data_IF_557708777515
#
_entry.id   IF_557708777515
#
_cell.length_a   1.000
_cell.length_b   1.000
_cell.length_c   1.000
_cell.angle_alpha   90.00
_cell.angle_beta   90.00
_cell.angle_gamma   90.00
#
_symmetry.space_group_name_H-M   'P 1'
#
loop_
_entity.id
_entity.type
_entity.pdbx_description
1 polymer ?
#
# COMPACT_ATOMS: atom_id res chain seq x y z
N UNK A 1 -3.77 12.10 9.63
CA UNK A 1 -3.45 11.98 8.37
C UNK A 1 -2.90 10.45 8.95
N UNK A 2 -1.45 9.99 10.40
CA UNK A 2 -1.15 8.83 10.63
C UNK A 2 -1.50 8.31 11.06
N UNK A 3 -2.93 7.86 11.48
CA UNK A 3 -3.74 6.80 11.63
C UNK A 3 -4.04 5.93 10.36
N UNK A 4 -5.04 6.92 9.19
CA UNK A 4 -5.09 6.79 8.52
C UNK A 4 -4.53 5.89 7.38
N UNK A 5 -3.23 6.77 7.18
CA UNK A 5 -2.05 5.94 6.44
C UNK A 5 -1.06 4.86 6.84
N UNK A 6 -1.29 4.33 8.22
CA UNK A 6 -0.89 3.18 9.24
C UNK A 6 -1.86 2.00 9.34
N UNK A 7 -3.23 1.97 9.43
CA UNK A 7 -4.21 1.64 9.33
C UNK A 7 -4.93 0.96 7.63
N UNK A 8 -3.91 1.44 6.70
CA UNK A 8 -3.95 0.67 5.40
C UNK A 8 -3.30 -0.59 5.40
N UNK A 9 -1.97 -0.65 5.57
CA UNK A 9 -1.26 -1.48 5.41
C UNK A 9 -1.84 -2.83 6.26
N UNK A 10 -1.97 -2.43 7.78
CA UNK A 10 -2.18 -3.13 8.58
C UNK A 10 -3.97 -4.41 8.48
N UNK A 11 -4.75 -3.60 7.41
CA UNK A 11 -5.69 -4.37 6.92
C UNK A 11 -5.30 -5.29 5.73
N UNK A 12 -4.22 -4.46 4.98
CA UNK A 12 -3.61 -5.75 4.02
C UNK A 12 -2.74 -6.86 4.87
N UNK A 13 -2.39 -6.72 5.63
CA UNK A 13 -1.95 -7.81 6.84
C UNK A 13 -2.83 -8.80 6.66
N UNK A 14 -3.73 -8.54 7.87
CA UNK A 14 -4.77 -9.33 8.08
C UNK A 14 -4.94 -10.09 6.73
N UNK A 15 -5.85 -9.39 5.92
CA UNK A 15 -6.35 -9.84 4.67
C UNK A 15 -5.19 -11.05 4.39
N UNK A 16 -4.21 -10.95 4.36
CA UNK A 16 -2.81 -11.55 3.42
C UNK A 16 -3.09 -12.86 4.56
N UNK A 17 -3.04 -13.24 6.25
CA UNK A 17 -3.64 -13.93 7.06
C UNK A 17 -4.62 -14.59 7.15
N UNK A 18 -6.07 -14.12 6.41
CA UNK A 18 -7.07 -14.36 6.66
C UNK A 18 -6.74 -15.70 5.04
N UNK A 19 -6.76 -15.12 4.24
CA UNK A 19 -6.45 -16.05 3.05
C UNK A 19 -5.83 -16.86 3.07
N UNK A 20 -4.14 -16.57 3.97
CA UNK A 20 -3.71 -18.08 4.44
C UNK A 20 -4.11 -19.04 5.19
N UNK A 21 -5.17 -18.90 6.36
CA UNK A 21 -5.80 -19.64 6.55
C UNK A 21 -6.85 -20.77 6.26
N UNK A 22 -7.50 -19.37 5.33
CA UNK A 22 -8.77 -20.14 4.21
C UNK A 22 -8.50 -19.64 2.53
N UNK A 23 -7.81 -20.08 2.41
CA UNK A 23 -7.69 -20.19 0.46
C UNK A 23 -8.99 -20.77 0.06
N UNK A 24 -9.84 -19.97 0.16
CA UNK A 24 -10.91 -20.10 -0.36
C UNK A 24 -11.53 -18.65 -1.60
N UNK A 25 -12.21 -19.04 -2.84
CA UNK A 25 -12.38 -17.97 -3.81
C UNK A 25 -13.34 -16.99 -3.17
N UNK A 26 -14.10 -17.53 -2.56
CA UNK A 26 -15.27 -16.69 -1.46
C UNK A 26 -14.58 -15.72 -0.53
N UNK A 27 -13.52 -15.71 0.06
CA UNK A 27 -13.21 -15.16 0.94
C UNK A 27 -11.87 -14.19 -0.12
N UNK A 28 -11.10 -14.98 -0.90
CA UNK A 28 -10.59 -13.86 -1.82
C UNK A 28 -11.40 -12.55 -2.46
N UNK A 29 -12.36 -13.04 -3.09
CA UNK A 29 -13.50 -11.73 -3.51
C UNK A 29 -14.10 -10.61 -2.41
N UNK A 30 -14.38 -11.27 -1.00
CA UNK A 30 -14.56 -10.31 -0.06
C UNK A 30 -13.74 -9.40 0.43
N UNK A 31 -12.42 -9.92 0.30
CA UNK A 31 -10.70 -9.23 0.56
C UNK A 31 -10.56 -8.48 -0.42
N UNK A 32 -11.16 -8.74 -1.59
CA UNK A 32 -10.49 -7.63 -2.68
C UNK A 32 -11.82 -6.61 -3.22
N UNK A 33 -12.62 -6.79 -2.27
CA UNK A 33 -13.93 -5.85 -2.55
C UNK A 33 -13.61 -4.77 -1.43
N UNK A 34 -12.95 -5.39 -0.05
CA UNK A 34 -13.09 -4.60 1.45
C UNK A 34 -11.81 -4.07 0.92
N UNK A 35 -10.56 -4.52 0.45
CA UNK A 35 -9.62 -4.10 0.11
C UNK A 35 -9.71 -2.85 -0.81
N UNK A 36 -10.55 -2.33 -1.82
CA UNK A 36 -10.71 -2.01 -2.72
C UNK A 36 -11.41 -0.22 -2.05
N UNK A 37 -12.60 -1.02 -1.22
CA UNK A 37 -13.15 0.32 -0.64
C UNK A 37 -13.08 0.74 0.51
N UNK A 38 -11.57 0.44 1.28
CA UNK A 38 -10.74 1.06 2.11
C UNK A 38 -9.89 1.97 1.23
N UNK A 39 -9.29 1.02 0.08
CA UNK A 39 -8.48 2.00 -0.68
C UNK A 39 -9.01 3.71 -1.10
N UNK A 40 -10.25 3.12 -1.30
CA UNK A 40 -11.01 4.56 -2.09
C UNK A 40 -11.18 5.02 -0.81
N UNK A 41 -11.61 4.99 0.19
CA UNK A 41 -11.53 5.39 1.58
C UNK A 41 -10.99 6.47 2.17
N UNK A 42 -9.94 5.74 2.62
CA UNK A 42 -9.06 6.10 2.96
C UNK A 42 -7.46 6.49 2.53
N UNK A 43 -6.99 5.16 1.70
CA UNK A 43 -5.63 5.82 1.03
C UNK A 43 -5.49 6.35 -0.03
N UNK A 44 -6.42 6.77 -0.86
CA UNK A 44 -5.83 7.72 -1.87
C UNK A 44 -6.20 8.81 -1.18
N UNK A 45 -7.04 9.44 -0.39
CA UNK A 45 -7.11 10.47 0.62
C UNK A 45 -6.14 11.35 1.07
N UNK A 46 -5.94 10.00 2.20
CA UNK A 46 -4.24 10.45 2.88
C UNK A 46 -3.30 10.71 2.10
N UNK A 47 -2.75 9.86 0.68
CA UNK A 47 -2.17 10.19 -0.06
C UNK A 47 -2.20 11.46 -0.58
N UNK A 48 -3.23 12.27 -1.19
CA UNK A 48 -3.33 13.60 -1.51
C UNK A 48 -3.05 14.75 -0.46
N UNK A 49 -3.34 14.16 0.70
CA UNK A 49 -3.19 14.80 2.31
C UNK A 49 -1.56 15.20 2.19
N UNK A 50 -0.68 14.22 1.90
CA UNK A 50 0.16 13.79 2.03
C UNK A 50 1.48 14.97 0.94
N UNK A 51 0.94 15.49 -0.17
CA UNK A 51 1.41 16.28 -1.34
C UNK A 51 1.12 17.62 -0.63
N UNK A 52 -0.19 17.77 0.17
CA UNK A 52 -0.12 19.58 0.63
C UNK A 52 1.42 20.03 0.75
N UNK A 53 2.19 19.75 1.63
CA UNK A 53 3.33 20.73 1.96
C UNK A 53 4.32 20.58 1.34
N UNK A 54 4.20 19.86 -0.16
CA UNK A 54 4.93 19.31 -1.53
C UNK A 54 4.83 20.44 -2.41
N UNK A 55 6.21 21.22 -2.93
CA UNK A 55 6.02 22.34 -4.12
C UNK A 55 4.87 21.22 -5.45
N UNK A 56 4.52 22.02 -6.13
CA UNK A 56 3.84 21.59 -7.25
C UNK A 56 4.72 20.83 -8.14
N UNK A 57 6.09 21.00 -8.76
CA UNK A 57 6.73 20.12 -9.17
C UNK A 57 7.01 18.79 -8.76
N UNK A 58 7.45 18.61 -7.17
CA UNK A 58 7.88 17.40 -6.77
C UNK A 58 6.42 16.85 -7.01
N UNK A 59 5.56 17.13 -6.91
CA UNK A 59 4.00 16.28 -6.38
C UNK A 59 3.92 15.74 -7.84
N UNK A 60 3.96 16.81 -8.89
CA UNK A 60 3.34 16.15 -10.40
C UNK A 60 4.07 14.87 -10.77
N UNK A 61 5.58 15.11 -10.39
CA UNK A 61 6.43 14.14 -11.09
C UNK A 61 6.19 12.93 -10.00
N UNK A 62 6.24 13.40 -8.73
CA UNK A 62 6.15 11.83 -8.15
C UNK A 62 4.72 11.08 -8.25
N UNK A 63 3.60 12.20 -8.12
CA UNK A 63 2.36 11.27 -8.60
C UNK A 63 1.73 10.56 -10.16
N UNK A 64 2.98 10.82 -11.27
CA UNK A 64 2.79 10.39 -12.65
C UNK A 64 3.94 8.89 -12.36
N UNK A 65 4.63 9.43 -11.58
CA UNK A 65 5.69 7.90 -11.53
C UNK A 65 5.26 6.89 -11.05
N UNK A 66 4.42 7.00 -9.88
CA UNK A 66 3.74 5.88 -8.70
C UNK A 66 2.46 5.75 -9.63
N UNK A 67 1.51 6.49 -10.76
CA UNK A 67 0.66 5.67 -11.24
C UNK A 67 0.82 5.04 -12.24
N UNK A 68 1.88 5.58 -13.43
CA UNK A 68 2.64 4.84 -14.77
C UNK A 68 3.65 3.69 -14.18
N UNK A 69 4.33 4.44 -13.25
CA UNK A 69 5.55 2.86 -13.22
C UNK A 69 4.67 1.97 -11.99
N UNK A 70 4.51 2.66 -10.86
CA UNK A 70 4.54 1.97 -9.42
C UNK A 70 3.32 0.93 -9.80
N UNK A 71 2.06 1.53 -9.92
CA UNK A 71 1.04 0.62 -10.03
C UNK A 71 1.31 -0.65 -11.29
N UNK A 72 1.75 0.00 -12.28
CA UNK A 72 2.27 -1.15 -13.56
C UNK A 72 3.06 -2.30 -13.06
N UNK A 73 4.26 -1.84 -12.26
CA UNK A 73 5.08 -2.28 -11.99
C UNK A 73 4.98 -3.44 -11.10
N UNK A 74 4.07 -3.08 -10.28
CA UNK A 74 3.39 -4.02 -8.94
C UNK A 74 2.67 -5.39 -9.40
N UNK A 75 1.85 -4.93 -10.72
CA UNK A 75 0.94 -5.97 -11.22
C UNK A 75 2.36 -6.80 -11.97
N UNK A 76 2.65 -6.50 -12.92
CA UNK A 76 3.92 -7.57 -13.29
C UNK A 76 4.57 -8.44 -12.53
N UNK A 77 5.45 -7.70 -11.19
CA UNK A 77 5.47 -8.61 -10.53
C UNK A 77 4.62 -9.58 -9.37
N UNK A 78 3.89 -9.04 -9.56
CA UNK A 78 2.74 -9.61 -8.91
C UNK A 78 2.30 -11.60 -9.88
N UNK A 79 2.24 -10.82 -11.07
CA UNK A 79 2.02 -12.03 -12.20
C UNK A 79 2.83 -12.39 -12.24
N UNK A 80 4.39 -12.33 -12.07
CA UNK A 80 5.85 -13.29 -12.15
C UNK A 80 5.33 -14.14 -10.68
N UNK A 81 5.45 -13.57 -9.60
CA UNK A 81 4.72 -14.70 -8.48
C UNK A 81 3.64 -15.75 -8.88
N UNK A 82 2.74 -15.63 -9.90
CA UNK A 82 1.96 -16.25 -9.90
C UNK A 82 2.39 -17.13 -11.19
N UNK A 83 3.37 -17.03 -11.63
CA UNK A 83 4.03 -18.08 -12.61
C UNK A 83 4.78 -19.24 -12.14
N UNK A 84 4.94 -19.28 -10.46
CA UNK A 84 6.46 -19.77 -10.01
C UNK A 84 5.52 -21.07 -9.33
N UNK A 85 5.79 -22.47 -9.35
CA UNK A 85 5.43 -23.66 -8.80
C UNK A 85 3.80 -23.83 -8.70
N UNK A 86 3.42 -24.59 -8.14
CA UNK A 86 1.89 -25.33 -7.90
C UNK A 86 1.15 -24.38 -6.71
N UNK A 87 -0.22 -24.83 -6.49
CA UNK A 87 -0.90 -23.65 -5.80
C UNK A 87 -0.41 -23.65 -4.28
N UNK A 88 -0.11 -24.70 -4.08
CA UNK A 88 0.71 -24.80 -2.23
C UNK A 88 1.46 -23.96 -2.62
N UNK A 89 2.24 -23.43 -3.30
CA UNK A 89 3.51 -22.96 -3.08
C UNK A 89 3.65 -21.42 -3.64
N UNK A 90 2.47 -21.40 -4.77
CA UNK A 90 2.10 -20.05 -4.79
C UNK A 90 1.77 -19.16 -3.48
N UNK A 91 0.98 -20.08 -2.64
CA UNK A 91 -0.07 -19.34 -1.60
C UNK A 91 1.09 -19.07 -0.72
N UNK A 92 1.81 -20.26 -0.13
CA UNK A 92 3.48 -19.74 0.32
C UNK A 92 4.23 -18.22 -0.26
N UNK A 93 4.47 -18.72 -0.96
CA UNK A 93 5.69 -17.62 -1.59
C UNK A 93 4.88 -16.13 -1.49
N UNK A 94 3.88 -16.51 -1.93
CA UNK A 94 2.77 -14.60 -2.21
C UNK A 94 2.39 -14.04 -0.17
N UNK A 95 2.12 -15.01 0.20
CA UNK A 95 1.63 -14.62 1.59
C UNK A 95 3.14 -14.00 2.38
N UNK A 96 4.07 -14.84 2.21
CA UNK A 96 5.18 -14.50 2.97
C UNK A 96 5.91 -12.99 2.45
N UNK A 97 6.22 -12.73 1.04
CA UNK A 97 6.39 -11.79 0.12
C UNK A 97 5.46 -10.68 0.23
N UNK A 98 4.17 -10.68 0.35
CA UNK A 98 3.03 -9.83 0.97
C UNK A 98 3.35 -9.41 2.72
N UNK A 99 3.67 -9.96 3.21
CA UNK A 99 3.34 -9.68 4.84
C UNK A 99 4.87 -9.20 5.09
N UNK A 100 6.10 -9.34 4.41
CA UNK A 100 7.47 -8.65 3.84
C UNK A 100 7.18 -7.23 3.84
N UNK A 101 6.31 -7.06 2.54
CA UNK A 101 6.41 -5.65 1.70
C UNK A 101 5.68 -4.76 2.87
N UNK A 102 4.62 -5.82 3.22
CA UNK A 102 3.39 -4.96 4.01
C UNK A 102 4.18 -4.33 5.69
N UNK A 103 4.93 -4.72 5.95
CA UNK A 103 5.83 -4.50 7.54
C UNK A 103 6.80 -3.31 6.99
N UNK A 104 7.51 -3.21 5.49
CA UNK A 104 8.37 -2.25 5.40
C UNK A 104 7.29 -0.94 4.70
N UNK A 105 6.01 -1.33 4.24
CA UNK A 105 5.23 -0.30 4.05
C UNK A 105 4.57 0.63 5.68
N UNK A 106 4.78 -0.56 6.74
CA UNK A 106 3.90 0.26 7.66
C UNK A 106 5.64 1.43 8.60
N UNK A 107 6.51 0.62 7.89
CA UNK A 107 7.81 1.63 8.51
C UNK A 107 7.90 3.08 7.62
N UNK A 108 7.82 3.39 6.77
CA UNK A 108 7.45 4.07 5.42
C UNK A 108 6.31 5.07 5.95
N UNK A 109 4.94 4.38 5.98
CA UNK A 109 4.04 5.34 6.56
C UNK A 109 4.30 5.85 7.87
N UNK A 110 4.89 5.12 8.79
CA UNK A 110 5.03 6.47 10.07
C UNK A 110 6.27 6.88 9.34
N UNK A 111 7.01 7.33 8.97
CA UNK A 111 8.21 8.01 8.20
C UNK A 111 7.56 8.79 8.05
N UNK A 112 6.96 9.18 6.94
CA UNK A 112 6.18 9.64 6.41
C UNK A 112 5.12 10.89 7.22
N UNK A 113 4.19 9.95 7.86
CA UNK A 113 3.70 10.68 8.83
C UNK A 113 4.11 11.69 10.06
N UNK A 114 5.25 11.43 10.79
CA UNK A 114 6.45 12.14 11.03
C UNK A 114 6.85 13.30 10.57
N UNK A 115 7.17 13.03 9.36
CA UNK A 115 7.98 14.18 8.28
C UNK A 115 6.73 15.12 8.01
N UNK A 116 5.70 14.39 7.75
CA UNK A 116 4.09 15.31 7.44
C UNK A 116 3.90 16.61 8.54
N UNK A 117 3.59 15.58 9.57
CA UNK A 117 3.59 16.34 10.80
C UNK A 117 4.51 17.65 11.30
N UNK A 118 6.11 17.49 11.25
CA UNK A 118 6.87 18.16 11.32
C UNK A 118 6.81 19.83 10.16
N UNK A 119 6.67 19.52 8.95
CA UNK A 119 7.14 20.05 7.72
C UNK A 119 5.53 21.32 7.89
N UNK A 120 4.17 20.84 8.45
CA UNK A 120 3.00 21.50 8.77
C UNK A 120 3.76 22.51 9.66
N UNK A 121 4.24 22.07 11.04
CA UNK A 121 4.15 22.24 12.45
C UNK A 121 5.20 23.82 11.78
N UNK A 122 6.06 23.70 11.20
CA UNK A 122 7.65 24.54 10.51
C UNK A 122 7.19 25.37 9.36
N UNK A 123 5.68 25.31 8.82
CA UNK A 123 4.69 26.06 7.85
C UNK A 123 6.42 25.66 6.39
N UNK A 124 6.90 24.68 6.62
CA UNK A 124 8.00 24.87 5.44
C UNK A 124 7.56 23.95 4.03
N UNK A 125 7.67 23.89 2.95
CA UNK A 125 7.65 23.70 1.77
C UNK A 125 9.05 22.63 1.89
N UNK A 126 8.42 21.22 1.81
CA UNK A 126 9.53 20.01 1.52
C UNK A 126 9.40 19.78 -0.29
N UNK A 127 10.66 20.21 -0.43
CA UNK A 127 10.94 20.19 -2.07
C UNK A 127 9.93 20.41 -2.99
#
# INVERSE_FOLDING_TARGET
MAVSLVLMPIIIAFAVIVLRVSPVIGVAFWIMVVSKAINYALGQPSLKQAYIPTSKDSKYKAQSWIEAFGGRSSKAIGSWVNTFGGASYYLMMSSVISLGITGLWVFIAIYIAKTYNKAVKENKIIC
#
